data_IF_175184420511
#
_entry.id   IF_175184420511
#
_cell.length_a   1.000
_cell.length_b   1.000
_cell.length_c   1.000
_cell.angle_alpha   90.00
_cell.angle_beta   90.00
_cell.angle_gamma   90.00
#
_symmetry.space_group_name_H-M   'P 1'
#
loop_
_entity.id
_entity.type
_entity.pdbx_description
1 polymer ?
#
# COMPACT_ATOMS: atom_id res chain seq x y z
N UNK A 1 -13.18 28.46 -11.35
CA UNK A 1 -13.03 26.94 -10.45
C UNK A 1 -14.21 25.77 -11.07
N UNK A 2 -15.21 25.72 -11.94
CA UNK A 2 -15.89 24.71 -12.57
C UNK A 2 -14.88 24.83 -14.18
N UNK A 3 -14.53 25.71 -14.42
CA UNK A 3 -13.67 25.58 -15.75
C UNK A 3 -12.42 24.38 -16.02
N UNK A 4 -11.73 25.22 -14.36
CA UNK A 4 -10.87 23.89 -14.15
C UNK A 4 -11.11 22.70 -13.80
N UNK A 5 -11.72 22.30 -13.01
CA UNK A 5 -12.32 21.18 -12.96
C UNK A 5 -12.69 20.56 -14.06
N UNK A 6 -13.47 20.92 -15.62
CA UNK A 6 -13.84 20.56 -16.36
C UNK A 6 -12.81 20.19 -17.33
N UNK A 7 -11.50 20.96 -17.50
CA UNK A 7 -10.33 20.55 -17.79
C UNK A 7 -9.91 19.61 -17.15
N UNK A 8 -9.89 19.60 -15.91
CA UNK A 8 -9.07 17.91 -15.25
C UNK A 8 -9.85 17.00 -15.49
N UNK A 9 -10.97 17.23 -15.42
CA UNK A 9 -11.83 15.92 -15.94
C UNK A 9 -11.48 15.48 -17.27
N UNK A 10 -11.71 16.50 -18.08
CA UNK A 10 -11.06 16.44 -19.75
C UNK A 10 -9.90 15.52 -20.00
N UNK A 11 -8.57 16.37 -19.49
CA UNK A 11 -7.36 15.46 -19.20
C UNK A 11 -7.55 14.18 -18.54
N UNK A 12 -7.62 13.65 -17.48
CA UNK A 12 -7.84 12.19 -16.61
C UNK A 12 -8.36 11.72 -17.82
N UNK A 13 -9.87 11.79 -18.37
CA UNK A 13 -10.79 11.28 -19.50
C UNK A 13 -9.50 10.70 -20.83
N UNK A 14 -9.02 12.09 -21.12
CA UNK A 14 -8.12 12.00 -22.55
C UNK A 14 -7.01 10.99 -22.02
N UNK A 15 -6.44 11.00 -20.88
CA UNK A 15 -5.33 10.06 -20.70
C UNK A 15 -5.84 8.94 -20.52
N UNK A 16 -6.84 8.36 -19.91
CA UNK A 16 -7.62 7.50 -19.87
C UNK A 16 -7.49 6.39 -20.82
N UNK A 17 -8.08 7.43 -21.72
CA UNK A 17 -8.84 6.86 -23.25
C UNK A 17 -7.14 6.74 -24.09
N UNK A 18 -6.13 7.38 -23.87
CA UNK A 18 -4.91 7.50 -24.26
C UNK A 18 -4.32 5.64 -23.48
N UNK A 19 -3.84 5.32 -22.66
CA UNK A 19 -3.69 4.15 -21.60
C UNK A 19 -4.87 2.92 -22.78
N UNK A 20 -6.31 3.27 -22.56
CA UNK A 20 -6.97 2.33 -23.21
C UNK A 20 -6.90 1.96 -24.60
N UNK A 21 -6.12 3.28 -25.23
CA UNK A 21 -5.97 3.05 -26.70
C UNK A 21 -4.67 2.35 -27.32
N UNK A 22 -4.27 3.28 -26.97
CA UNK A 22 -2.33 2.58 -27.08
C UNK A 22 -2.07 1.53 -26.44
N UNK A 23 -2.34 1.00 -25.80
CA UNK A 23 -1.53 0.11 -24.83
C UNK A 23 -2.35 -0.88 -23.53
N UNK A 24 -3.55 -2.14 -24.30
CA UNK A 24 -4.45 -1.76 -23.42
C UNK A 24 -3.97 -3.33 -22.65
N UNK A 25 -3.12 -4.21 -23.34
CA UNK A 25 -2.35 -5.24 -22.28
C UNK A 25 -1.67 -4.58 -21.53
N UNK A 26 -0.94 -3.85 -21.23
CA UNK A 26 -0.12 -3.08 -20.29
C UNK A 26 -1.41 -2.93 -19.42
N UNK A 27 -2.48 -1.90 -19.66
CA UNK A 27 -3.53 -1.44 -18.76
C UNK A 27 -3.99 -2.81 -17.99
N UNK A 28 -4.65 -3.91 -18.56
CA UNK A 28 -4.73 -5.18 -18.25
C UNK A 28 -4.20 -5.73 -17.35
N UNK A 29 -2.82 -5.79 -17.60
CA UNK A 29 -1.34 -6.64 -16.61
C UNK A 29 -1.51 -5.46 -15.69
N UNK A 30 -1.55 -4.19 -15.66
CA UNK A 30 -1.63 -3.72 -14.44
C UNK A 30 -2.49 -3.86 -13.55
N UNK A 31 -3.73 -3.82 -14.17
CA UNK A 31 -4.78 -4.12 -12.95
C UNK A 31 -4.70 -5.45 -12.40
N UNK A 32 -3.98 -6.46 -13.30
CA UNK A 32 -4.30 -7.83 -12.70
C UNK A 32 -3.09 -8.24 -11.94
N UNK A 33 -2.07 -7.38 -12.05
CA UNK A 33 -0.66 -7.34 -10.98
C UNK A 33 -1.03 -6.56 -9.31
N UNK A 34 -2.48 -5.21 -9.82
CA UNK A 34 -2.45 -4.62 -8.79
C UNK A 34 -3.70 -5.35 -7.87
N UNK A 35 -4.44 -6.51 -8.50
CA UNK A 35 -5.45 -7.25 -8.09
C UNK A 35 -4.38 -8.44 -7.34
N UNK A 36 -3.53 -8.72 -8.07
CA UNK A 36 -2.40 -9.77 -7.48
C UNK A 36 -1.96 -9.23 -6.22
N UNK A 37 -1.32 -8.27 -6.08
CA UNK A 37 -0.56 -7.44 -4.53
C UNK A 37 -1.98 -7.21 -3.75
N UNK A 38 -3.24 -6.37 -4.18
CA UNK A 38 -4.45 -6.87 -3.01
C UNK A 38 -4.02 -7.94 -2.24
N UNK A 39 -4.82 -8.80 -3.20
CA UNK A 39 -5.07 -10.50 -2.86
C UNK A 39 -3.78 -10.82 -2.13
N UNK A 40 -2.64 -11.12 -1.98
CA UNK A 40 -1.31 -11.12 -1.35
C UNK A 40 -1.06 -10.07 -0.24
N UNK A 41 -1.71 -8.41 -0.59
CA UNK A 41 -1.92 -8.49 1.20
C UNK A 41 -3.06 -8.72 1.90
N UNK A 42 -3.99 -9.08 1.50
CA UNK A 42 -5.14 -9.49 2.22
C UNK A 42 -4.90 -11.15 3.15
N UNK A 43 -4.16 -12.11 2.58
CA UNK A 43 -2.97 -13.43 2.90
C UNK A 43 -2.17 -13.04 3.70
N UNK A 44 -1.85 -11.90 4.19
CA UNK A 44 -0.51 -12.16 5.25
C UNK A 44 -1.23 -12.15 6.99
N UNK A 45 -2.76 -11.39 7.13
CA UNK A 45 -3.17 -12.06 8.26
C UNK A 45 -3.28 -13.52 8.26
N UNK A 46 -4.16 -13.92 7.85
CA UNK A 46 -4.38 -15.39 7.49
C UNK A 46 -3.03 -16.76 7.84
N UNK A 47 -1.96 -15.95 7.20
CA UNK A 47 -0.89 -16.68 6.61
C UNK A 47 -0.17 -16.61 8.29
N UNK A 48 -0.06 -15.06 8.96
CA UNK A 48 0.17 -15.35 10.45
C UNK A 48 -0.78 -15.77 11.40
N UNK A 49 -1.49 -15.94 11.33
CA UNK A 49 -2.00 -16.57 12.49
C UNK A 49 -2.05 -18.75 12.01
N UNK A 50 -1.91 -18.79 10.72
CA UNK A 50 -1.86 -20.38 10.39
C UNK A 50 -0.06 -20.30 10.83
N UNK A 51 0.93 -19.75 10.90
CA UNK A 51 2.14 -19.74 11.77
C UNK A 51 1.98 -19.54 12.94
N UNK A 52 0.66 -19.49 13.85
CA UNK A 52 0.72 -19.35 15.20
C UNK A 52 -0.15 -21.34 15.67
N UNK A 53 -0.49 -22.17 14.18
CA UNK A 53 -0.81 -23.22 14.28
C UNK A 53 -2.39 -22.90 14.76
N UNK A 54 -3.02 -21.62 13.93
CA UNK A 54 -4.11 -21.68 14.12
C UNK A 54 -4.70 -22.03 12.70
N UNK A 55 -6.10 -22.13 12.30
CA UNK A 55 -7.04 -22.89 11.39
C UNK A 55 -6.45 -21.44 10.40
N UNK A 56 -6.54 -21.74 8.94
CA UNK A 56 -6.46 -21.11 8.14
C UNK A 56 -7.99 -19.72 7.61
N UNK A 57 -8.09 -18.56 8.49
CA UNK A 57 -9.40 -18.02 8.51
C UNK A 57 -9.26 -16.83 7.09
N UNK A 58 -8.91 -17.49 6.23
CA UNK A 58 -8.72 -16.91 4.82
C UNK A 58 -10.20 -15.94 4.70
N UNK A 59 -10.94 -16.79 4.62
CA UNK A 59 -12.57 -15.77 4.24
C UNK A 59 -12.77 -14.63 5.40
N UNK A 60 -12.54 -15.21 6.43
CA UNK A 60 -12.38 -13.98 7.78
C UNK A 60 -12.04 -13.17 7.82
N UNK A 61 -10.61 -13.49 6.88
CA UNK A 61 -9.35 -12.10 7.23
C UNK A 61 -9.54 -11.35 5.97
N UNK A 62 -10.08 -11.77 5.07
CA UNK A 62 -10.58 -10.81 3.80
C UNK A 62 -11.57 -10.21 3.99
N UNK A 63 -12.50 -10.57 5.35
CA UNK A 63 -13.85 -9.65 5.54
C UNK A 63 -13.32 -8.21 6.39
N UNK A 64 -12.30 -9.29 7.41
CA UNK A 64 -11.80 -8.13 8.11
C UNK A 64 -11.24 -6.89 7.47
N UNK A 65 -10.47 -7.41 6.75
CA UNK A 65 -9.43 -6.70 5.50
C UNK A 65 -10.49 -5.62 5.24
N UNK A 66 -11.32 -5.84 4.30
CA UNK A 66 -12.38 -4.71 4.16
C UNK A 66 -12.84 -3.77 5.03
N UNK A 67 -13.60 -4.01 6.01
CA UNK A 67 -13.92 -3.47 7.28
C UNK A 67 -12.73 -2.33 7.79
N UNK A 68 -11.68 -3.15 7.86
CA UNK A 68 -10.15 -2.42 8.48
C UNK A 68 -9.99 -1.42 7.01
N UNK A 69 -10.06 -1.18 6.20
CA UNK A 69 -9.83 -0.17 4.90
C UNK A 69 -10.74 0.55 5.13
N UNK A 70 -12.24 0.04 5.21
CA UNK A 70 -13.62 1.34 5.45
C UNK A 70 -13.13 2.51 6.63
N UNK A 71 -12.61 1.86 7.63
CA UNK A 71 -12.39 2.17 9.19
C UNK A 71 -11.08 3.31 8.61
N UNK A 72 -9.73 2.91 8.10
CA UNK A 72 -8.60 3.04 8.16
C UNK A 72 -8.94 4.84 7.25
N UNK A 73 -9.90 4.48 5.99
CA UNK A 73 -10.20 5.68 4.86
C UNK A 73 -10.52 6.65 6.05
N UNK A 74 -10.92 6.82 7.26
CA UNK A 74 -11.94 7.71 7.89
C UNK A 74 -10.41 8.81 8.25
N UNK A 75 -10.12 10.31 8.01
CA UNK A 75 -8.87 10.51 7.97
C UNK A 75 -8.39 11.32 9.45
N UNK A 76 -8.70 10.54 10.61
CA UNK A 76 -8.81 10.58 11.67
C UNK A 76 -7.71 10.64 12.37
N UNK A 77 -6.15 9.94 12.07
CA UNK A 77 -5.19 9.72 12.17
C UNK A 77 -4.23 10.39 11.02
N UNK A 78 -2.90 11.29 11.30
CA UNK A 78 -1.59 11.36 10.49
C UNK A 78 -1.22 9.65 10.31
N UNK A 79 -1.25 8.92 9.00
CA UNK A 79 -0.90 7.85 8.55
C UNK A 79 -1.14 6.33 9.31
N UNK A 80 -2.41 6.87 9.97
CA UNK A 80 -3.71 6.18 10.50
C UNK A 80 -3.22 5.05 11.48
N UNK A 81 -1.89 4.92 11.95
CA UNK A 81 -1.27 4.00 12.29
C UNK A 81 -1.94 3.25 13.64
N UNK A 82 -2.74 3.86 15.00
CA UNK A 82 -3.67 3.59 16.00
C UNK A 82 -4.66 2.82 15.55
N UNK A 83 -5.32 3.39 14.68
CA UNK A 83 -6.69 3.13 14.26
C UNK A 83 -6.12 2.08 13.35
N UNK A 84 -5.60 1.75 12.95
CA UNK A 84 -4.78 0.33 11.93
C UNK A 84 -4.77 -1.00 13.48
N UNK A 85 -3.97 -0.21 14.48
CA UNK A 85 -3.71 -1.51 14.97
C UNK A 85 -4.77 -1.79 16.14
N UNK A 86 -5.72 -0.75 16.61
CA UNK A 86 -7.00 -0.82 17.16
C UNK A 86 -7.88 -1.38 16.47
N UNK A 87 -8.31 -1.26 15.01
CA UNK A 87 -9.02 -1.79 14.13
C UNK A 87 -8.93 -3.22 14.50
N UNK A 88 -7.12 -4.09 13.55
CA UNK A 88 -6.95 -5.12 13.59
C UNK A 88 -7.45 -5.76 14.45
N UNK A 89 -6.60 -5.07 16.12
CA UNK A 89 -6.60 -6.10 17.05
C UNK A 89 -8.43 -6.23 17.57
N UNK A 90 -9.15 -5.05 17.16
CA UNK A 90 -10.83 -5.41 17.47
C UNK A 90 -11.17 -6.39 16.73
N UNK A 91 -11.00 -6.53 15.77
CA UNK A 91 -11.78 -7.39 14.45
C UNK A 91 -11.40 -8.42 14.21
N UNK A 92 -9.73 -8.94 14.71
CA UNK A 92 -9.34 -10.02 14.77
C UNK A 92 -9.69 -10.79 16.63
N UNK A 93 -9.57 -10.12 17.30
CA UNK A 93 -10.18 -10.65 18.45
C UNK A 93 -12.09 -11.09 18.55
N UNK A 94 -12.19 -10.82 17.46
CA UNK A 94 -13.89 -11.36 16.90
C UNK A 94 -13.87 -12.56 16.53
N UNK A 95 -12.77 -12.44 15.38
CA UNK A 95 -12.49 -13.66 15.09
C UNK A 95 -11.82 -15.17 15.48
N UNK A 96 -10.77 -14.66 16.22
CA UNK A 96 -10.17 -15.79 17.18
C UNK A 96 -11.46 -16.37 18.52
N UNK A 97 -12.15 -15.45 18.91
CA UNK A 97 -13.28 -15.79 20.04
C UNK A 97 -12.23 -15.19 21.03
N UNK A 98 -13.22 -15.25 22.32
CA UNK A 98 -12.24 -14.66 23.72
C UNK A 98 -11.31 -15.34 24.08
N UNK A 99 -11.26 -16.87 24.37
CA UNK A 99 -10.24 -17.61 24.65
C UNK A 99 -8.34 -17.65 23.75
N UNK A 100 -8.98 -17.48 22.74
CA UNK A 100 -7.66 -17.61 21.64
C UNK A 100 -7.11 -16.25 21.94
N UNK A 101 -8.00 -15.13 22.06
CA UNK A 101 -7.34 -13.48 21.67
C UNK A 101 -6.45 -13.05 22.98
N UNK A 102 -6.76 -13.56 24.33
CA UNK A 102 -6.07 -13.37 24.93
C UNK A 102 -4.08 -13.42 24.94
N UNK A 103 -3.69 -14.00 24.15
CA UNK A 103 -2.48 -15.16 23.75
C UNK A 103 -2.32 -14.50 22.79
N UNK A 104 -2.90 -14.67 21.66
CA UNK A 104 -2.37 -14.80 19.87
C UNK A 104 -2.75 -13.02 20.06
N UNK A 105 -3.57 -12.22 20.28
CA UNK A 105 -3.79 -10.66 19.68
C UNK A 105 -2.71 -9.88 19.64
N UNK A 106 -2.26 -10.02 20.52
CA UNK A 106 -0.63 -8.67 20.70
C UNK A 106 0.40 -9.04 20.12
N UNK A 107 0.88 -10.72 19.51
CA UNK A 107 1.95 -11.17 18.57
C UNK A 107 1.27 -10.82 17.25
N UNK A 108 0.23 -10.90 16.97
CA UNK A 108 -0.62 -11.22 15.64
C UNK A 108 -0.29 -9.90 15.20
N UNK A 109 -1.28 -8.57 16.03
CA UNK A 109 -0.56 -7.51 15.89
C UNK A 109 0.45 -6.84 15.26
N UNK A 110 1.48 -6.81 16.14
CA UNK A 110 3.11 -6.59 16.24
C UNK A 110 3.52 -7.43 15.13
N UNK A 111 3.37 -8.39 14.54
CA UNK A 111 3.66 -9.54 13.19
C UNK A 111 3.02 -8.77 12.10
N UNK A 112 1.87 -8.00 12.35
CA UNK A 112 1.07 -7.67 10.69
C UNK A 112 1.44 -6.38 10.83
N UNK A 113 1.89 -5.86 11.63
CA UNK A 113 2.55 -4.08 11.74
C UNK A 113 4.41 -4.12 11.11
N UNK A 114 4.42 -5.44 11.55
CA UNK A 114 5.82 -5.51 10.95
C UNK A 114 6.16 -5.94 9.79
N UNK A 115 5.41 -6.93 9.31
CA UNK A 115 5.16 -7.23 7.55
C UNK A 115 4.65 -5.81 6.84
N UNK A 116 3.42 -5.87 7.42
CA UNK A 116 2.73 -5.09 6.25
C UNK A 116 3.36 -3.39 6.38
N UNK A 117 4.14 -2.81 7.51
CA UNK A 117 4.04 -1.55 7.32
C UNK A 117 5.86 -1.02 7.90
N UNK A 118 6.58 -2.24 8.56
CA UNK A 118 7.92 -1.32 8.81
C UNK A 118 8.81 -2.18 7.60
N UNK A 119 8.38 -3.92 7.30
CA UNK A 119 9.41 -3.27 6.20
C UNK A 119 8.97 -3.12 4.84
N UNK A 120 7.63 -2.42 4.56
CA UNK A 120 7.59 -1.94 3.49
C UNK A 120 8.60 -0.46 3.40
N UNK A 121 8.71 -0.08 4.83
CA UNK A 121 9.41 1.49 4.94
C UNK A 121 10.19 1.09 4.78
N UNK A 122 11.21 0.17 5.43
CA UNK A 122 13.00 -0.36 4.93
C UNK A 122 12.91 -0.16 3.78
N UNK A 123 12.01 -1.27 2.57
CA UNK A 123 12.67 -0.99 1.40
C UNK A 123 12.15 0.11 0.86
N UNK A 124 11.54 0.59 1.01
CA UNK A 124 11.08 2.29 0.13
C UNK A 124 12.33 3.24 1.06
N UNK A 125 12.72 3.26 2.09
CA UNK A 125 13.98 3.98 2.76
C UNK A 125 15.72 3.11 1.51
N UNK A 126 15.84 2.19 1.85
CA UNK A 126 16.61 1.83 0.38
C UNK A 126 16.56 2.53 -0.86
N UNK A 127 15.51 2.25 -1.59
CA UNK A 127 15.15 2.59 -2.94
C UNK A 127 15.58 4.18 -2.79
N UNK A 128 14.93 4.82 -1.95
CA UNK A 128 15.28 6.24 -1.78
C UNK A 128 16.31 7.09 -2.09
N UNK A 129 17.40 6.23 -1.37
CA UNK A 129 18.97 6.65 -1.31
C UNK A 129 19.28 6.33 -2.85
N UNK A 130 18.82 5.21 -3.34
CA UNK A 130 19.46 4.88 -5.12
C UNK A 130 18.86 6.13 -6.13
N UNK A 131 17.54 6.14 -5.77
CA UNK A 131 16.86 7.27 -6.45
C UNK A 131 17.67 8.83 -6.42
N UNK A 132 17.83 9.11 -5.19
CA UNK A 132 18.43 10.39 -4.49
C UNK A 132 19.63 10.56 -5.13
N UNK A 133 20.35 9.69 -5.18
CA UNK A 133 21.96 9.59 -5.74
C UNK A 133 21.73 9.75 -7.62
N UNK A 134 21.02 9.24 -7.86
CA UNK A 134 20.88 9.31 -9.71
C UNK A 134 20.26 10.51 -9.59
N UNK A 135 19.07 11.04 -8.99
CA UNK A 135 18.77 12.65 -9.36
C UNK A 135 20.33 13.48 -9.46
N UNK A 136 20.74 13.54 -8.21
CA UNK A 136 22.17 14.40 -7.49
C UNK A 136 22.49 14.24 -8.70
N UNK A 137 23.04 13.22 -9.65
CA UNK A 137 24.49 13.08 -10.45
C UNK A 137 24.06 13.60 -11.54
N UNK A 138 22.46 13.00 -12.02
CA UNK A 138 22.35 13.91 -13.52
C UNK A 138 22.35 15.59 -13.36
N UNK A 139 21.74 16.03 -12.00
CA UNK A 139 22.01 17.86 -11.94
C UNK A 139 23.40 17.56 -11.92
N UNK A 140 24.09 17.25 -11.09
CA UNK A 140 25.36 17.99 -11.50
C UNK A 140 25.80 17.77 -12.90
N UNK A 141 25.64 16.51 -13.33
CA UNK A 141 26.20 16.32 -15.21
C UNK A 141 25.56 17.63 -15.55
N UNK A 142 23.96 17.74 -15.39
CA UNK A 142 23.86 18.77 -16.25
C UNK A 142 24.27 20.37 -15.70
N UNK A 143 24.92 20.79 -14.67
CA UNK A 143 25.22 21.87 -14.50
C UNK A 143 26.19 22.10 -15.56
N UNK A 144 27.27 21.01 -15.10
CA UNK A 144 28.82 20.56 -15.75
C UNK A 144 28.74 20.98 -17.54
N UNK A 145 27.42 20.49 -18.14
CA UNK A 145 27.09 20.61 -19.58
C UNK A 145 26.96 21.97 -19.80
N UNK A 146 25.82 22.94 -18.94
CA UNK A 146 25.67 23.89 -18.85
C UNK A 146 26.68 25.35 -19.23
N UNK A 147 28.01 24.79 -17.96
CA UNK A 147 28.90 25.45 -17.71
C UNK A 147 30.12 25.31 -18.59
N UNK A 148 30.10 24.62 -19.44
CA UNK A 148 30.88 24.08 -20.65
C UNK A 148 30.74 24.72 -21.84
N UNK A 149 29.20 25.16 -22.26
CA UNK A 149 28.88 25.76 -23.26
C UNK A 149 29.05 27.05 -23.45
N UNK A 150 29.15 27.77 -22.38
CA UNK A 150 28.94 29.28 -22.07
C UNK A 150 30.93 30.14 -21.97
N UNK A 151 31.55 28.59 -21.73
CA UNK A 151 33.09 29.05 -22.09
C UNK A 151 33.73 29.20 -23.19
#
# INVERSE_FOLDING_TARGET
VIDRINSEVDNFHSSMMLFLKQNKSMFILAGFLTAVMWVCGWLIPSMILMGFGLDSFVVESFAAQVFLIIIVMMPTTPGSSGVTELGAGGLYSIILGSVNSQVYIGPFVLMFRLITYHMNLVVGAIFMQKIFKSVASFSMDAIGRYSDKDG
#
